data_IF_349038462762
#
_entry.id   IF_349038462762
#
_cell.length_a   1.000
_cell.length_b   1.000
_cell.length_c   1.000
_cell.angle_alpha   90.00
_cell.angle_beta   90.00
_cell.angle_gamma   90.00
#
_symmetry.space_group_name_H-M   'P 1'
#
loop_
_entity.id
_entity.type
_entity.pdbx_description
1 polymer ?
#
# COMPACT_ATOMS: atom_id res chain seq x y z
N UNK A 1 -9.09 -18.25 2.92
CA UNK A 1 -9.74 -17.53 4.31
C UNK A 1 -10.95 -17.35 3.94
N UNK A 2 -12.05 -18.02 5.36
CA UNK A 2 -13.63 -17.92 5.52
C UNK A 2 -13.89 -16.38 5.29
N UNK A 3 -15.16 -16.05 4.84
CA UNK A 3 -15.80 -15.10 5.18
C UNK A 3 -17.12 -15.08 5.55
N UNK A 4 -17.42 -14.42 6.69
CA UNK A 4 -18.80 -14.57 7.51
C UNK A 4 -19.04 -13.40 7.32
N UNK A 5 -20.04 -13.01 7.09
CA UNK A 5 -21.25 -11.96 6.57
C UNK A 5 -22.44 -11.58 8.05
N UNK A 6 -22.15 -10.64 8.89
CA UNK A 6 -22.90 -10.56 10.38
C UNK A 6 -24.48 -9.46 9.63
N UNK A 7 -24.57 -9.16 8.64
CA UNK A 7 -25.80 -8.31 8.49
C UNK A 7 -26.99 -9.24 8.88
N UNK A 8 -27.92 -8.80 8.51
CA UNK A 8 -29.61 -9.27 9.03
C UNK A 8 -29.99 -10.09 7.59
N UNK A 9 -30.53 -10.83 7.49
CA UNK A 9 -30.95 -12.33 6.60
C UNK A 9 -31.25 -11.44 5.10
N UNK A 10 -32.15 -10.46 5.50
CA UNK A 10 -32.13 -9.83 3.93
C UNK A 10 -31.31 -8.77 3.28
N UNK A 11 -30.62 -8.79 4.12
CA UNK A 11 -29.38 -8.01 3.92
C UNK A 11 -28.69 -8.85 2.61
N UNK A 12 -28.09 -10.12 3.64
CA UNK A 12 -27.56 -11.13 3.42
C UNK A 12 -27.68 -11.37 1.59
N UNK A 13 -29.15 -12.02 1.73
CA UNK A 13 -29.91 -12.65 0.41
C UNK A 13 -29.66 -11.80 -0.39
N UNK A 14 -29.66 -10.39 -0.23
CA UNK A 14 -30.07 -9.26 -1.08
C UNK A 14 -28.61 -8.96 -1.63
N UNK A 15 -27.58 -9.03 -1.24
CA UNK A 15 -26.03 -9.35 -1.53
C UNK A 15 -24.57 -9.52 -0.71
N UNK A 16 -24.05 -10.34 -1.21
CA UNK A 16 -22.34 -10.69 0.01
C UNK A 16 -21.17 -11.53 -1.35
N UNK A 17 -20.72 -11.56 -0.26
CA UNK A 17 -19.09 -11.63 -0.67
C UNK A 17 -19.42 -13.39 -1.31
N UNK A 18 -19.41 -13.34 -2.33
CA UNK A 18 -19.08 -14.46 -3.33
C UNK A 18 -18.61 -15.79 -2.04
N UNK A 19 -19.04 -16.76 -1.62
CA UNK A 19 -18.84 -17.96 -0.83
C UNK A 19 -18.82 -17.18 1.05
N UNK A 20 -19.33 -16.41 0.79
CA UNK A 20 -19.43 -15.88 2.05
C UNK A 20 -20.17 -16.15 2.97
N UNK A 21 -20.19 -16.56 4.18
CA UNK A 21 -21.23 -17.68 4.91
C UNK A 21 -21.70 -16.36 5.75
N UNK A 22 -23.56 -16.87 6.42
CA UNK A 22 -23.89 -15.78 6.89
C UNK A 22 -23.73 -16.54 8.79
N UNK A 23 -23.27 -14.96 9.21
CA UNK A 23 -23.19 -15.39 10.88
C UNK A 23 -23.73 -14.66 12.21
N UNK A 24 -24.79 -15.54 12.62
CA UNK A 24 -24.93 -14.98 13.66
C UNK A 24 -25.40 -15.63 14.69
N UNK A 25 -25.79 -15.17 15.95
CA UNK A 25 -25.51 -15.25 17.02
C UNK A 25 -25.93 -16.77 17.39
N UNK A 26 -26.71 -17.34 16.25
CA UNK A 26 -27.82 -18.68 16.30
C UNK A 26 -26.09 -19.84 16.20
N UNK A 27 -25.72 -19.34 15.40
CA UNK A 27 -24.87 -20.42 14.17
C UNK A 27 -23.46 -20.20 14.56
N UNK A 28 -22.82 -18.98 15.22
CA UNK A 28 -21.67 -18.59 15.90
C UNK A 28 -20.69 -19.98 16.61
N UNK A 29 -21.58 -20.75 17.46
CA UNK A 29 -20.69 -21.73 18.01
C UNK A 29 -20.62 -22.75 17.12
N UNK A 30 -21.21 -23.55 16.00
CA UNK A 30 -21.43 -24.34 15.39
C UNK A 30 -20.39 -23.98 14.45
N UNK A 31 -19.94 -22.85 13.74
CA UNK A 31 -19.01 -22.69 13.15
C UNK A 31 -17.72 -22.11 13.84
N UNK A 32 -17.61 -22.01 14.81
CA UNK A 32 -16.32 -22.21 15.51
C UNK A 32 -16.05 -23.56 15.67
N UNK A 33 -16.47 -23.83 16.31
CA UNK A 33 -16.57 -25.63 16.28
C UNK A 33 -15.86 -26.60 14.75
N UNK A 34 -16.75 -26.18 13.89
CA UNK A 34 -16.22 -26.50 12.49
C UNK A 34 -14.88 -25.64 11.60
N UNK A 35 -14.79 -24.92 11.91
CA UNK A 35 -13.31 -24.33 11.46
C UNK A 35 -12.22 -24.69 12.44
N UNK A 36 -10.98 -24.42 11.30
CA UNK A 36 -10.12 -24.92 12.00
C UNK A 36 -9.19 -23.27 12.30
N UNK A 37 -8.09 -23.95 13.70
CA UNK A 37 -8.07 -22.30 14.01
C UNK A 37 -6.48 -21.48 13.64
N UNK A 38 -6.17 -22.20 12.77
CA UNK A 38 -5.31 -21.90 11.37
C UNK A 38 -5.71 -21.13 9.98
N UNK A 39 -6.85 -21.48 9.47
CA UNK A 39 -7.77 -20.37 8.80
C UNK A 39 -8.25 -19.61 9.42
N UNK A 40 -7.54 -17.89 8.12
CA UNK A 40 -8.10 -16.81 8.25
C UNK A 40 -8.91 -16.70 8.05
N UNK A 41 -9.75 -15.68 9.02
CA UNK A 41 -11.49 -15.37 9.02
C UNK A 41 -11.83 -13.81 8.89
N UNK A 42 -12.46 -13.55 7.81
CA UNK A 42 -12.63 -12.42 7.43
C UNK A 42 -14.22 -12.84 7.99
N UNK A 43 -14.32 -11.33 8.94
CA UNK A 43 -15.91 -11.22 9.29
C UNK A 43 -16.17 -9.09 9.12
N UNK A 44 -17.13 -9.32 8.43
CA UNK A 44 -17.63 -7.51 7.86
C UNK A 44 -18.94 -7.64 7.89
N UNK A 45 -19.28 -6.28 8.20
CA UNK A 45 -20.65 -5.46 8.46
C UNK A 45 -20.42 -4.76 7.39
N UNK A 46 -21.65 -4.13 6.81
CA UNK A 46 -21.70 -2.95 6.08
C UNK A 46 -21.99 -1.65 7.27
N UNK A 47 -22.73 -1.26 8.49
CA UNK A 47 -23.03 -0.81 9.65
C UNK A 47 -22.68 -1.06 10.93
N UNK A 48 -22.08 -0.37 11.48
CA UNK A 48 -21.95 -0.85 12.73
C UNK A 48 -20.61 -1.33 12.98
N UNK A 49 -20.59 -1.88 14.47
CA UNK A 49 -19.42 -2.52 14.87
C UNK A 49 -19.94 -4.24 15.39
N UNK A 50 -20.78 -4.68 14.40
CA UNK A 50 -20.70 -6.45 15.28
C UNK A 50 -19.80 -6.90 14.53
N UNK A 51 -19.24 -6.65 13.59
CA UNK A 51 -18.24 -7.89 12.82
C UNK A 51 -16.80 -7.49 14.05
N UNK A 52 -17.14 -6.71 15.12
CA UNK A 52 -15.77 -6.39 15.97
C UNK A 52 -15.91 -7.86 17.08
N UNK A 53 -17.40 -7.52 17.46
CA UNK A 53 -17.46 -8.43 18.60
C UNK A 53 -17.60 -9.86 18.15
N UNK A 54 -17.90 -9.84 16.83
CA UNK A 54 -17.67 -11.92 16.67
C UNK A 54 -16.35 -11.88 16.33
N UNK A 55 -15.26 -10.67 15.93
CA UNK A 55 -13.78 -11.17 15.88
C UNK A 55 -13.38 -11.39 16.84
N UNK A 56 -13.78 -10.27 18.19
CA UNK A 56 -13.03 -10.84 19.64
C UNK A 56 -13.09 -12.12 20.20
N UNK A 57 -14.58 -12.88 19.86
CA UNK A 57 -15.45 -14.11 19.84
C UNK A 57 -14.63 -15.03 19.53
N UNK A 58 -13.92 -15.22 18.27
CA UNK A 58 -13.31 -15.97 17.43
C UNK A 58 -11.81 -15.84 18.37
N UNK A 59 -10.92 -14.62 18.06
CA UNK A 59 -10.08 -14.68 18.89
C UNK A 59 -9.76 -14.85 20.53
N UNK A 60 -10.81 -15.05 21.26
CA UNK A 60 -10.49 -15.49 22.19
C UNK A 60 -11.13 -17.20 22.45
N UNK A 61 -11.76 -17.75 21.13
CA UNK A 61 -11.39 -18.98 21.00
C UNK A 61 -10.29 -19.97 20.20
N UNK A 62 -9.16 -18.88 20.02
CA UNK A 62 -8.20 -19.46 20.25
C UNK A 62 -7.93 -19.44 17.95
N UNK A 63 -8.46 -18.65 17.48
CA UNK A 63 -7.93 -18.42 15.94
C UNK A 63 -6.77 -17.07 16.16
N UNK A 64 -6.00 -17.56 15.78
CA UNK A 64 -5.09 -16.20 15.04
C UNK A 64 -4.59 -15.30 14.04
N UNK A 65 -5.53 -15.71 13.24
CA UNK A 65 -5.50 -14.81 11.78
C UNK A 65 -7.22 -13.88 11.75
N UNK A 66 -7.70 -13.55 12.59
CA UNK A 66 -9.21 -12.96 12.44
C UNK A 66 -9.48 -11.67 12.48
N UNK A 67 -10.08 -11.19 10.98
CA UNK A 67 -9.87 -9.58 10.55
C UNK A 67 -11.65 -9.10 10.84
N UNK A 68 -11.60 -8.12 11.60
CA UNK A 68 -13.23 -7.44 11.43
C UNK A 68 -12.91 -6.15 10.55
N UNK A 69 -14.14 -6.06 9.44
CA UNK A 69 -14.20 -5.07 8.69
C UNK A 69 -15.47 -4.41 9.13
N UNK A 70 -15.52 -2.83 9.23
CA UNK A 70 -16.32 -2.30 9.40
C UNK A 70 -16.35 -1.21 8.23
N UNK A 71 -17.62 -1.23 7.53
CA UNK A 71 -17.87 0.27 6.50
C UNK A 71 -17.64 -0.81 4.99
N UNK A 72 -17.98 -2.19 4.79
CA UNK A 72 -18.25 -2.68 3.74
C UNK A 72 -17.60 -3.07 2.65
N UNK A 73 -17.75 -3.68 1.45
CA UNK A 73 -16.95 -4.38 0.05
C UNK A 73 -15.86 -3.54 0.19
N UNK A 74 -16.16 -2.16 -0.48
CA UNK A 74 -15.27 -1.46 -0.86
C UNK A 74 -14.05 -0.98 -0.22
N UNK A 75 -14.04 -0.71 1.42
CA UNK A 75 -13.34 -0.57 2.53
C UNK A 75 -12.12 -1.74 2.41
N UNK A 76 -13.03 -2.93 1.92
CA UNK A 76 -12.37 -3.83 2.09
C UNK A 76 -11.12 -4.51 0.87
N UNK A 77 -12.01 -4.11 -0.12
CA UNK A 77 -11.25 -4.06 -1.68
C UNK A 77 -9.98 -2.72 -1.36
N UNK A 78 -10.14 -2.30 -0.73
CA UNK A 78 -9.15 -0.83 -0.50
C UNK A 78 -8.35 -1.41 0.49
N UNK A 79 -8.22 -2.02 1.44
CA UNK A 79 -7.31 -2.58 2.15
C UNK A 79 -6.62 -3.72 2.43
N UNK A 80 -7.55 -4.57 1.71
CA UNK A 80 -7.17 -6.19 1.10
C UNK A 80 -7.21 -6.18 -0.22
N UNK A 81 -6.31 -5.81 -1.10
CA UNK A 81 -6.24 -6.38 -2.35
C UNK A 81 -5.53 -8.24 -2.48
N UNK A 82 -6.98 -8.79 -3.41
CA UNK A 82 -6.97 -10.18 -3.97
C UNK A 82 -5.83 -10.87 -3.35
N UNK A 83 -5.15 -11.43 -2.56
CA UNK A 83 -4.22 -12.23 -2.68
C UNK A 83 -4.44 -13.89 -4.03
N UNK A 84 -4.54 -13.10 -4.84
CA UNK A 84 -4.27 -13.49 -6.29
C UNK A 84 -3.03 -14.01 -6.72
N UNK A 85 -2.90 -15.53 -6.02
CA UNK A 85 -2.02 -16.57 -6.68
C UNK A 85 -0.59 -16.23 -6.55
N UNK A 86 0.27 -16.47 -4.94
CA UNK A 86 1.55 -16.14 -5.03
C UNK A 86 2.60 -17.00 -6.10
N UNK A 87 2.55 -16.43 -7.47
CA UNK A 87 3.49 -16.99 -8.33
C UNK A 87 4.78 -17.44 -7.97
N UNK A 88 4.71 -18.90 -7.95
CA UNK A 88 5.87 -19.39 -7.62
C UNK A 88 7.40 -18.55 -7.36
N UNK A 89 8.01 -18.32 -6.12
CA UNK A 89 9.02 -17.82 -6.05
C UNK A 89 10.12 -18.39 -6.87
N UNK A 90 10.86 -17.56 -7.81
CA UNK A 90 12.04 -18.68 -8.44
C UNK A 90 12.99 -18.38 -7.55
N UNK A 91 13.89 -19.71 -8.16
CA UNK A 91 15.40 -20.04 -7.14
C UNK A 91 16.01 -18.74 -7.14
N UNK A 92 16.15 -17.76 -8.30
CA UNK A 92 17.33 -16.75 -8.65
C UNK A 92 16.71 -15.52 -7.21
N UNK A 93 14.93 -15.14 -7.30
CA UNK A 93 14.65 -14.24 -6.42
C UNK A 93 14.61 -14.88 -5.08
N UNK A 94 14.33 -16.25 -4.55
CA UNK A 94 14.11 -16.91 -3.54
C UNK A 94 16.15 -17.03 -2.45
N UNK A 95 17.18 -16.66 -3.96
CA UNK A 95 18.81 -16.64 -3.37
C UNK A 95 18.92 -15.14 -3.21
N UNK A 96 18.38 -14.31 -3.79
CA UNK A 96 17.95 -12.71 -3.57
C UNK A 96 17.92 -12.49 -2.24
N UNK A 97 16.72 -12.76 -2.10
CA UNK A 97 15.75 -12.61 -0.45
C UNK A 97 16.57 -13.31 0.62
N UNK A 98 16.82 -14.66 0.31
CA UNK A 98 18.11 -14.84 1.72
C UNK A 98 19.72 -14.35 1.88
N UNK A 99 20.00 -13.70 0.82
CA UNK A 99 20.91 -12.53 0.50
C UNK A 99 20.91 -11.18 1.20
N UNK A 100 19.74 -10.59 1.04
CA UNK A 100 19.40 -9.27 1.65
C UNK A 100 18.69 -9.81 3.21
N UNK A 101 18.87 -10.74 3.92
CA UNK A 101 18.62 -11.61 5.26
C UNK A 101 16.95 -11.36 5.16
N UNK A 102 16.25 -11.51 4.20
CA UNK A 102 14.40 -12.43 4.28
C UNK A 102 14.43 -13.31 3.95
N UNK A 103 13.14 -13.94 4.63
CA UNK A 103 13.30 -15.43 4.11
C UNK A 103 12.71 -15.69 2.74
N UNK A 104 13.10 -16.78 2.19
CA UNK A 104 13.69 -16.99 0.42
C UNK A 104 12.05 -17.06 -0.21
N UNK A 105 10.91 -17.34 0.64
CA UNK A 105 9.35 -17.89 0.42
C UNK A 105 8.45 -16.75 1.20
N UNK A 106 9.03 -15.17 1.81
CA UNK A 106 8.24 -14.88 1.59
C UNK A 106 8.67 -12.91 0.78
N UNK A 107 7.75 -12.80 0.19
CA UNK A 107 7.78 -11.28 -0.42
C UNK A 107 7.90 -9.81 0.28
N UNK A 108 6.88 -10.20 1.19
CA UNK A 108 6.05 -9.54 1.91
C UNK A 108 7.20 -9.28 3.44
N UNK A 109 7.99 -10.36 3.91
CA UNK A 109 8.47 -10.22 4.92
C UNK A 109 9.23 -8.70 5.11
N UNK A 110 9.45 -8.80 6.28
CA UNK A 110 10.08 -7.36 7.25
C UNK A 110 11.43 -7.25 7.52
N UNK A 111 12.32 -7.02 7.38
CA UNK A 111 13.54 -7.21 8.69
C UNK A 111 13.19 -6.05 9.02
N UNK A 112 14.40 -5.07 9.52
CA UNK A 112 14.62 -4.59 10.68
C UNK A 112 14.12 -3.04 10.12
N UNK A 113 13.90 -1.94 10.62
CA UNK A 113 12.94 -0.92 10.26
C UNK A 113 11.97 -0.95 9.64
N UNK A 114 11.25 -1.87 9.55
CA UNK A 114 9.90 -2.64 8.65
C UNK A 114 10.16 -2.59 7.34
N UNK A 115 11.11 -2.92 6.51
CA UNK A 115 11.66 -2.65 5.44
C UNK A 115 11.22 -3.68 4.68
N UNK A 116 10.85 -3.99 3.80
CA UNK A 116 10.18 -4.68 3.23
C UNK A 116 11.21 -5.39 1.98
N UNK A 117 11.03 -6.46 1.32
CA UNK A 117 11.77 -7.03 -0.06
C UNK A 117 12.23 -6.18 -1.59
N UNK A 118 10.61 -5.06 -1.62
CA UNK A 118 10.38 -4.40 -2.65
C UNK A 118 10.79 -2.81 -2.29
N UNK A 119 11.26 -2.63 -0.89
CA UNK A 119 11.61 -1.60 -0.12
C UNK A 119 13.51 -1.62 -0.36
N UNK A 120 13.68 -2.85 -0.37
CA UNK A 120 15.51 -2.83 -0.51
C UNK A 120 15.84 -3.12 -2.54
N UNK A 121 14.98 -3.71 -2.85
CA UNK A 121 15.37 -3.54 -4.18
C UNK A 121 15.01 -2.04 -4.45
N UNK A 122 14.36 -1.56 -4.39
CA UNK A 122 14.16 -0.01 -4.50
C UNK A 122 15.12 0.72 -4.65
N UNK A 123 15.82 0.69 -3.77
CA UNK A 123 16.94 1.31 -2.80
C UNK A 123 18.17 0.90 -3.37
N UNK A 124 18.12 -0.18 -3.75
CA UNK A 124 19.50 -0.84 -4.62
C UNK A 124 19.00 -0.29 -6.11
N UNK A 125 18.10 0.08 -6.83
CA UNK A 125 17.74 0.36 -8.15
C UNK A 125 17.68 -1.44 -8.67
N UNK A 126 17.19 -2.23 -8.17
CA UNK A 126 17.40 -3.46 -9.01
C UNK A 126 16.06 -3.68 -9.91
N UNK A 127 15.55 -3.09 -10.76
CA UNK A 127 14.35 -3.38 -11.65
C UNK A 127 13.93 -4.42 -12.03
N UNK A 128 14.89 -5.71 -12.50
CA UNK A 128 14.63 -6.80 -12.31
C UNK A 128 13.89 -7.43 -11.16
N UNK A 129 14.40 -7.35 -9.48
CA UNK A 129 13.95 -8.02 -8.76
C UNK A 129 12.30 -7.34 -8.28
N UNK A 130 12.78 -5.76 -8.84
CA UNK A 130 11.34 -5.15 -8.72
C UNK A 130 9.96 -5.79 -8.75
N UNK A 131 9.87 -6.11 -10.94
CA UNK A 131 9.59 -6.23 -11.48
C UNK A 131 9.29 -8.31 -10.93
N UNK A 132 9.99 -9.04 -10.36
CA UNK A 132 9.72 -10.15 -9.77
C UNK A 132 8.67 -10.34 -9.02
N UNK A 133 9.42 -9.23 -7.52
CA UNK A 133 8.51 -9.31 -6.51
C UNK A 133 7.24 -8.93 -6.84
N UNK A 134 7.07 -7.89 -8.07
CA UNK A 134 5.72 -7.47 -8.07
C UNK A 134 4.51 -8.34 -8.94
N UNK A 135 5.22 -9.57 -9.47
CA UNK A 135 5.18 -10.53 -10.61
C UNK A 135 4.36 -11.53 -9.24
N UNK A 136 5.45 -11.68 -8.18
CA UNK A 136 4.75 -12.81 -6.78
C UNK A 136 3.72 -12.30 -6.10
N UNK A 137 3.70 -10.76 -6.11
CA UNK A 137 2.23 -10.80 -5.31
C UNK A 137 2.62 -10.16 -4.38
N UNK A 138 4.10 -9.12 -4.23
CA UNK A 138 4.47 -8.05 -3.39
C UNK A 138 3.67 -7.08 -2.82
N UNK A 139 3.57 -6.65 -1.69
CA UNK A 139 2.41 -5.53 -1.38
C UNK A 139 3.39 -4.14 -1.74
N UNK A 140 2.82 -2.87 -2.61
CA UNK A 140 3.32 -2.02 -3.10
C UNK A 140 2.88 -1.07 -1.99
N UNK A 141 2.14 -1.19 -0.99
CA UNK A 141 1.48 0.00 0.09
C UNK A 141 2.57 -0.36 1.39
N UNK A 142 3.10 -1.11 1.17
CA UNK A 142 4.24 -1.44 2.34
C UNK A 142 4.77 0.23 2.81
N UNK A 143 5.01 0.20 4.20
CA UNK A 143 5.82 1.41 4.88
C UNK A 143 6.94 1.13 5.99
N UNK A 144 7.89 1.53 5.69
CA UNK A 144 9.25 0.88 7.10
C UNK A 144 9.03 1.73 8.00
N UNK A 145 9.75 1.85 9.27
CA UNK A 145 9.79 2.61 10.68
C UNK A 145 9.54 4.18 10.47
N UNK A 146 9.87 4.86 9.81
CA UNK A 146 9.79 6.17 9.22
C UNK A 146 8.85 6.36 8.29
N UNK A 147 8.04 5.37 7.55
CA UNK A 147 6.69 5.73 6.95
C UNK A 147 7.27 5.87 5.39
N UNK A 148 8.45 5.86 5.17
CA UNK A 148 8.52 5.69 3.25
C UNK A 148 8.58 4.40 2.65
N UNK A 149 7.89 4.38 1.60
CA UNK A 149 7.69 3.35 1.07
C UNK A 149 8.57 2.77 0.03
N UNK A 150 8.64 2.35 -1.24
CA UNK A 150 9.31 1.49 -1.98
C UNK A 150 9.71 2.81 -2.76
N UNK A 151 8.74 3.71 -3.38
CA UNK A 151 9.09 4.49 -4.22
C UNK A 151 10.36 5.89 -3.56
N UNK A 152 9.93 6.25 -2.82
CA UNK A 152 10.60 7.04 -1.40
C UNK A 152 11.95 6.38 -1.80
N UNK A 153 12.12 5.20 -1.85
CA UNK A 153 13.53 4.66 -1.61
C UNK A 153 14.27 4.84 -2.63
N UNK A 154 13.75 4.70 -3.88
CA UNK A 154 13.79 4.51 -5.06
C UNK A 154 14.14 6.14 -5.70
N UNK A 155 13.51 6.91 -5.26
CA UNK A 155 14.54 8.66 -5.30
C UNK A 155 15.27 9.02 -4.01
N UNK A 156 15.80 7.96 -3.27
CA UNK A 156 16.88 8.14 -2.33
C UNK A 156 17.86 7.54 -3.17
N UNK A 157 17.46 6.57 -3.70
CA UNK A 157 18.78 5.93 -4.67
C UNK A 157 19.14 6.77 -5.97
N UNK A 158 17.88 7.67 -6.45
CA UNK A 158 18.25 8.16 -7.82
C UNK A 158 17.60 7.32 -9.11
N UNK A 159 17.18 6.00 -8.62
CA UNK A 159 16.85 4.83 -9.66
C UNK A 159 15.69 4.84 -10.39
N UNK A 160 15.92 6.32 -11.60
CA UNK A 160 14.58 6.68 -12.54
C UNK A 160 13.91 5.48 -13.18
N UNK A 161 14.79 4.46 -13.46
CA UNK A 161 13.98 2.71 -14.01
C UNK A 161 13.15 2.17 -12.93
N UNK A 162 13.89 2.42 -11.87
CA UNK A 162 12.82 1.65 -10.40
C UNK A 162 11.67 2.70 -10.44
N UNK A 163 11.66 3.38 -10.13
CA UNK A 163 10.64 4.65 -10.23
C UNK A 163 9.20 4.20 -11.23
N UNK A 164 9.80 4.37 -12.44
CA UNK A 164 8.93 4.08 -13.36
C UNK A 164 8.51 2.86 -13.35
N UNK A 165 9.03 1.60 -12.94
CA UNK A 165 8.50 0.13 -12.73
C UNK A 165 7.79 0.46 -10.93
N UNK A 166 7.88 0.89 -10.54
CA UNK A 166 6.61 0.99 -9.20
C UNK A 166 5.46 1.83 -9.47
N UNK A 167 5.89 3.07 -10.75
CA UNK A 167 4.53 3.65 -10.89
C UNK A 167 3.51 2.88 -12.18
N UNK A 168 4.31 1.99 -12.63
CA UNK A 168 3.59 1.09 -14.14
C UNK A 168 2.80 0.23 -13.13
N UNK A 169 2.74 -0.28 -11.59
CA UNK A 169 2.63 -1.29 -11.01
C UNK A 169 1.71 -0.56 -10.04
N UNK A 170 1.69 0.95 -10.23
CA UNK A 170 0.37 1.85 -9.53
C UNK A 170 0.37 2.08 -8.08
N UNK A 171 1.71 2.11 -7.86
CA UNK A 171 2.13 2.87 -6.57
C UNK A 171 1.76 4.41 -6.59
N UNK A 172 0.99 4.76 -5.50
CA UNK A 172 0.94 6.42 -5.44
C UNK A 172 2.02 7.23 -5.42
N UNK A 173 2.06 7.79 -6.20
CA UNK A 173 3.31 8.97 -6.12
C UNK A 173 3.34 9.73 -5.49
N UNK A 174 2.23 10.22 -5.13
CA UNK A 174 2.09 11.74 -3.69
C UNK A 174 1.83 10.80 -2.56
N UNK A 175 2.33 9.98 -1.95
CA UNK A 175 2.25 9.30 -0.97
C UNK A 175 3.15 9.99 0.13
N UNK A 176 2.65 9.64 1.54
CA UNK A 176 3.06 10.85 2.53
C UNK A 176 3.46 9.99 2.95
N UNK A 177 5.02 10.16 3.49
CA UNK A 177 5.61 9.54 5.11
C UNK A 177 5.17 10.10 6.35
N UNK A 178 5.73 9.48 7.17
CA UNK A 178 5.08 9.81 8.56
C UNK A 178 5.01 11.73 9.33
N UNK A 179 5.86 12.27 8.09
CA UNK A 179 6.20 13.96 8.30
C UNK A 179 5.52 14.10 7.20
N UNK A 180 4.30 13.62 6.82
CA UNK A 180 3.81 14.37 5.40
C UNK A 180 4.53 14.42 4.19
N UNK A 181 5.61 13.86 4.48
CA UNK A 181 6.65 14.53 3.23
C UNK A 181 6.15 13.69 2.16
N UNK A 182 6.41 13.64 1.04
CA UNK A 182 5.92 13.14 -0.33
C UNK A 182 7.42 12.99 -1.26
N UNK A 183 8.05 11.68 -2.01
CA UNK A 183 8.85 11.66 -2.65
C UNK A 183 9.54 12.63 -3.04
N UNK A 184 8.67 13.66 -4.02
CA UNK A 184 8.73 15.14 -5.15
C UNK A 184 9.55 16.01 -3.62
N UNK A 185 9.18 16.08 -2.62
CA UNK A 185 9.19 17.13 -1.40
C UNK A 185 11.07 16.67 -1.30
N UNK A 186 10.82 15.18 -0.61
CA UNK A 186 12.17 15.23 -0.49
C UNK A 186 13.81 15.16 -2.17
N UNK A 187 13.03 14.65 -3.26
CA UNK A 187 13.82 15.20 -4.57
C UNK A 187 14.38 16.61 -4.23
N UNK A 188 12.94 17.54 -4.33
CA UNK A 188 13.40 18.85 -4.31
C UNK A 188 14.10 19.15 -3.04
N UNK A 189 14.59 18.90 -1.87
CA UNK A 189 15.12 19.16 -0.69
C UNK A 189 16.36 18.46 -0.34
N UNK A 190 16.82 17.51 -1.25
CA UNK A 190 17.99 16.80 -1.89
C UNK A 190 18.49 17.70 -2.81
N UNK A 191 18.10 18.51 -3.82
CA UNK A 191 18.71 19.31 -5.13
C UNK A 191 18.57 17.97 -5.97
N UNK A 192 17.72 16.97 -6.09
CA UNK A 192 18.36 15.62 -7.02
C UNK A 192 16.90 15.87 -8.43
N UNK A 193 17.62 17.25 -9.16
CA UNK A 193 16.61 17.90 -10.37
C UNK A 193 15.77 16.98 -11.27
N UNK A 194 17.06 15.50 -11.35
CA UNK A 194 16.59 14.81 -12.60
C UNK A 194 15.37 13.82 -12.06
N UNK A 195 15.90 13.47 -10.55
CA UNK A 195 14.58 12.84 -9.65
C UNK A 195 13.05 13.98 -9.63
N UNK A 196 13.06 15.21 -9.42
CA UNK A 196 11.83 16.28 -9.56
C UNK A 196 11.65 16.08 -11.21
N UNK A 197 12.30 16.54 -11.65
CA UNK A 197 11.77 16.60 -13.48
C UNK A 197 10.82 14.80 -13.79
N UNK A 198 11.33 13.78 -13.48
CA UNK A 198 10.84 12.62 -13.63
C UNK A 198 9.34 12.41 -13.24
N UNK A 199 9.49 12.75 -11.43
CA UNK A 199 8.54 12.53 -10.43
C UNK A 199 7.05 13.58 -10.98
N UNK A 200 7.66 15.12 -11.85
CA UNK A 200 6.51 15.71 -12.32
C UNK A 200 6.17 15.12 -13.39
N UNK A 201 6.69 14.27 -15.00
CA UNK A 201 6.73 14.00 -15.52
C UNK A 201 5.63 12.66 -15.13
N UNK A 202 5.53 11.86 -14.03
CA UNK A 202 4.88 10.91 -13.75
C UNK A 202 3.37 11.46 -12.60
N UNK A 203 3.30 12.95 -13.03
CA UNK A 203 2.19 13.59 -12.66
C UNK A 203 1.78 13.69 -10.80
N UNK A 204 3.24 13.50 -10.39
CA UNK A 204 3.40 14.34 -8.69
C UNK A 204 2.42 15.48 -8.38
N UNK A 205 1.96 15.82 -7.06
CA UNK A 205 1.17 17.04 -7.09
C UNK A 205 2.50 18.12 -6.44
N UNK A 206 2.51 19.20 -6.67
CA UNK A 206 3.52 20.25 -6.56
C UNK A 206 2.64 20.81 -5.37
N UNK A 207 1.67 20.67 -5.27
CA UNK A 207 0.37 21.68 -4.06
C UNK A 207 0.43 20.69 -2.73
N UNK A 208 0.99 19.54 -2.88
CA UNK A 208 1.38 18.68 -1.55
C UNK A 208 1.89 19.56 -0.30
N UNK A 209 1.89 19.87 0.72
CA UNK A 209 2.87 20.44 2.14
C UNK A 209 2.96 19.53 3.02
N UNK A 210 4.15 19.14 3.48
CA UNK A 210 4.51 18.49 5.16
C UNK A 210 3.26 18.96 6.29
N UNK A 211 3.72 17.97 6.77
CA UNK A 211 2.81 18.16 8.09
C UNK A 211 2.72 20.21 8.78
N UNK A 212 4.50 20.69 8.58
CA UNK A 212 4.88 21.95 9.05
C UNK A 212 4.40 23.04 7.82
N UNK A 213 3.89 22.44 6.82
CA UNK A 213 3.31 23.22 5.71
C UNK A 213 4.19 23.89 4.51
N UNK A 214 5.25 22.73 4.42
CA UNK A 214 6.36 23.36 3.26
C UNK A 214 6.04 22.30 2.27
N UNK A 215 5.79 23.00 1.13
CA UNK A 215 5.76 22.49 -0.07
C UNK A 215 6.97 22.29 -0.50
N UNK A 216 7.04 21.30 -2.29
CA UNK A 216 8.04 20.98 -2.56
C UNK A 216 8.85 21.95 -2.94
N UNK A 217 8.00 23.37 -3.31
CA UNK A 217 8.64 24.54 -3.91
C UNK A 217 9.38 25.12 -2.98
N UNK A 218 8.88 25.06 -1.47
CA UNK A 218 9.36 25.70 -0.87
C UNK A 218 10.82 24.67 0.29
N UNK A 219 10.71 23.97 -0.20
CA UNK A 219 11.74 22.70 0.23
C UNK A 219 13.16 22.88 -0.65
N UNK A 220 12.74 23.42 -2.07
CA UNK A 220 13.74 23.86 -3.04
C UNK A 220 15.77 23.96 -2.53
N UNK A 221 16.14 23.17 -2.99
CA UNK A 221 17.74 23.23 -2.46
C UNK A 221 19.02 23.74 -3.40
N UNK A 222 18.13 23.74 -4.91
CA UNK A 222 18.83 24.08 -5.93
C UNK A 222 17.55 24.69 -7.16
N UNK A 223 18.77 25.59 -7.83
CA UNK A 223 18.14 26.38 -8.84
C UNK A 223 17.62 25.59 -9.87
N UNK A 224 18.17 24.59 -10.27
CA UNK A 224 17.70 23.56 -11.14
C UNK A 224 16.21 23.37 -10.58
N UNK A 225 16.01 22.35 -9.65
CA UNK A 225 14.99 22.17 -8.58
C UNK A 225 13.74 23.40 -8.55
N UNK A 226 14.14 24.59 -8.11
CA UNK A 226 13.41 25.63 -8.30
C UNK A 226 12.88 26.19 -9.58
N UNK A 227 13.66 26.19 -10.43
CA UNK A 227 13.05 26.49 -12.15
C UNK A 227 12.45 25.46 -12.73
N UNK A 228 12.31 23.80 -12.10
CA UNK A 228 11.71 22.75 -12.63
C UNK A 228 10.17 22.54 -12.32
N UNK A 229 10.39 23.09 -10.45
CA UNK A 229 8.88 23.38 -9.55
C UNK A 229 8.02 24.55 -10.43
N UNK A 230 8.67 25.45 -10.47
CA UNK A 230 8.01 26.60 -10.69
C UNK A 230 7.58 26.81 -12.16
N UNK A 231 8.04 25.86 -12.96
CA UNK A 231 7.77 25.49 -14.73
C UNK A 231 6.56 24.80 -14.19
N UNK A 232 6.57 23.70 -13.37
CA UNK A 232 5.23 22.81 -13.61
C UNK A 232 3.90 23.66 -12.94
N UNK A 233 4.58 24.71 -11.84
CA UNK A 233 3.28 25.06 -11.06
C UNK A 233 2.81 26.08 -12.21
N UNK A 234 3.40 26.92 -12.55
CA UNK A 234 2.73 27.55 -13.67
C UNK A 234 1.97 26.81 -15.16
N UNK A 235 2.39 25.89 -15.57
CA UNK A 235 1.94 25.20 -16.41
C UNK A 235 0.05 24.39 -15.74
N UNK A 236 0.15 24.18 -14.28
CA UNK A 236 -0.76 23.66 -13.70
C UNK A 236 -2.09 24.79 -13.61
N UNK A 237 -1.05 26.28 -12.91
CA UNK A 237 -2.43 26.96 -13.42
C UNK A 237 -3.01 27.47 -14.45
N UNK A 238 -2.20 27.26 -15.77
CA UNK A 238 -2.74 27.50 -17.47
C UNK A 238 -3.90 26.30 -17.19
N UNK A 239 -3.73 25.03 -17.34
CA UNK A 239 -4.66 23.97 -17.40
C UNK A 239 -5.96 24.11 -16.48
N UNK A 240 -6.02 25.32 -15.13
CA UNK A 240 -7.32 25.18 -14.41
C UNK A 240 -8.22 25.79 -15.52
N UNK A 241 -9.77 25.25 -15.71
CA UNK A 241 -10.42 26.06 -16.20
C UNK A 241 -11.16 27.71 -16.22
N UNK A 242 -11.19 28.24 -16.94
CA UNK A 242 -11.54 29.62 -16.41
C UNK A 242 -13.09 29.80 -16.20
N UNK A 243 -13.19 29.75 -14.86
CA UNK A 243 -14.29 29.79 -13.91
C UNK A 243 -15.27 31.31 -14.59
N UNK A 244 -15.43 31.55 -15.62
CA UNK A 244 -15.95 32.33 -15.90
C UNK A 244 -17.34 33.21 -15.16
N UNK A 245 -17.14 34.08 -14.36
CA UNK A 245 -18.20 34.76 -13.43
C UNK A 245 -19.57 34.89 -14.19
#
# INVERSE_FOLDING_TARGET
MLRFDVRDQASFNAGHLAGAQHLTQRNVSELIAGTTRRTPILIYCYHGHASQEYARTFSDFGFAEVYSLDGGYEAWRLHFPARSGAARIGPTLAAWLAAQGFPPDDVDAAIANRTTPLMRAAHLGNVAVIRELLAAGAGIAARNADGNNALWLACVGRHLDAIDALVEAGIDVDNRNDNGATSLMYASSSGKAEVVAHLLAKGADIKSETLDGFSALDMAASLECLTLLRQAAKAAARSAPEVRP
#
